data_IF_691464311871
#
_entry.id   IF_691464311871
#
_cell.length_a   1.000
_cell.length_b   1.000
_cell.length_c   1.000
_cell.angle_alpha   90.00
_cell.angle_beta   90.00
_cell.angle_gamma   90.00
#
_symmetry.space_group_name_H-M   'P 1'
#
loop_
_entity.id
_entity.type
_entity.pdbx_description
1 polymer ?
#
# COMPACT_ATOMS: atom_id res chain seq x y z
N UNK A 1 6.11 12.49 -14.61
CA UNK A 1 5.86 11.56 -14.45
C UNK A 1 5.35 11.42 -12.92
N UNK A 2 4.06 10.95 -12.95
CA UNK A 2 2.97 11.13 -11.64
C UNK A 2 3.59 9.77 -10.77
N UNK A 3 3.91 10.41 -9.76
CA UNK A 3 4.06 9.36 -8.72
C UNK A 3 2.67 8.71 -8.05
N UNK A 4 2.56 7.37 -8.73
CA UNK A 4 1.19 6.83 -8.89
C UNK A 4 1.37 6.25 -6.87
N UNK A 5 0.84 7.13 -6.06
CA UNK A 5 0.54 6.67 -4.77
C UNK A 5 -0.66 5.87 -5.12
N UNK A 6 -0.66 4.60 -5.90
CA UNK A 6 -1.55 3.99 -5.87
C UNK A 6 -2.27 2.95 -4.37
N UNK A 7 -3.28 3.40 -3.81
CA UNK A 7 -3.96 2.81 -2.44
C UNK A 7 -4.21 1.71 -2.77
N UNK A 8 -3.10 0.81 -1.62
CA UNK A 8 -3.46 -0.25 -1.29
C UNK A 8 -4.99 -0.71 -0.89
N UNK A 9 -6.23 -1.57 -1.10
CA UNK A 9 -7.10 -1.71 -0.69
C UNK A 9 -6.58 -2.98 0.80
N UNK A 10 -7.57 -2.92 1.62
CA UNK A 10 -7.42 -4.05 2.66
C UNK A 10 -7.31 -5.44 2.06
N UNK A 11 -7.53 -5.62 0.92
CA UNK A 11 -8.21 -6.75 0.38
C UNK A 11 -6.75 -6.96 -0.55
N UNK A 12 -6.14 -6.68 -1.26
CA UNK A 12 -4.68 -6.28 -1.48
C UNK A 12 -3.71 -6.88 -1.35
N UNK A 13 -3.97 -5.97 0.49
CA UNK A 13 -2.59 -6.03 1.72
C UNK A 13 -2.72 -7.87 2.21
N UNK A 14 -3.74 -8.06 2.47
CA UNK A 14 -3.52 -9.56 2.61
C UNK A 14 -3.10 -10.45 2.01
N UNK A 15 -3.87 -10.16 0.76
CA UNK A 15 -3.46 -11.31 -0.37
C UNK A 15 -1.67 -11.10 -1.07
N UNK A 16 -1.15 -9.89 -0.98
CA UNK A 16 0.18 -9.82 -1.14
C UNK A 16 0.62 -10.46 0.15
N UNK A 17 0.89 -10.37 1.10
CA UNK A 17 1.40 -11.11 2.37
C UNK A 17 1.06 -12.75 2.55
N UNK A 18 0.03 -12.64 2.04
CA UNK A 18 -0.08 -14.17 1.91
C UNK A 18 -0.11 -15.19 1.00
N UNK A 19 0.48 -14.78 -0.24
CA UNK A 19 0.86 -15.00 -1.37
C UNK A 19 2.58 -14.51 -1.94
N UNK A 20 3.02 -13.61 -1.17
CA UNK A 20 4.38 -13.04 -1.42
C UNK A 20 5.02 -13.22 -0.30
N UNK A 21 6.67 -13.07 -0.78
CA UNK A 21 7.63 -12.35 0.90
C UNK A 21 7.56 -10.63 0.67
N UNK A 22 6.98 -10.24 -0.69
CA UNK A 22 7.13 -8.47 -0.09
C UNK A 22 6.36 -8.24 0.50
N UNK A 23 7.36 -7.05 1.21
CA UNK A 23 6.80 -5.95 1.74
C UNK A 23 5.72 -5.06 0.59
N UNK A 24 4.52 -4.33 1.20
CA UNK A 24 3.71 -3.52 0.68
C UNK A 24 4.76 -2.67 0.00
N UNK A 25 5.82 -1.91 0.78
CA UNK A 25 6.52 -1.07 0.39
C UNK A 25 7.34 -0.89 -0.71
N UNK A 26 8.18 -2.07 -0.63
CA UNK A 26 8.69 -2.92 -2.49
C UNK A 26 7.60 -3.17 -3.09
N UNK A 27 6.61 -3.41 -2.89
CA UNK A 27 5.64 -3.82 -3.93
C UNK A 27 5.15 -2.34 -4.57
N UNK A 28 4.96 -1.48 -3.60
CA UNK A 28 4.75 -0.06 -4.54
C UNK A 28 5.54 0.76 -4.80
N UNK A 29 7.23 0.20 -4.86
CA UNK A 29 8.34 0.70 -5.48
C UNK A 29 8.40 0.27 -7.14
N UNK A 30 8.01 -1.25 -6.75
CA UNK A 30 8.22 -1.78 -8.01
C UNK A 30 7.23 -1.02 -9.01
N UNK A 31 5.92 -0.84 -8.40
CA UNK A 31 5.00 -0.36 -9.63
C UNK A 31 5.54 1.35 -9.54
N UNK A 32 5.88 2.19 -8.90
CA UNK A 32 6.40 3.95 -8.84
C UNK A 32 7.47 3.95 -9.86
N UNK A 33 8.66 2.67 -10.06
CA UNK A 33 9.76 2.61 -10.53
C UNK A 33 9.12 1.97 -12.29
N UNK A 34 7.76 1.84 -12.51
CA UNK A 34 7.08 1.19 -13.81
C UNK A 34 7.96 -0.10 -14.03
N UNK A 35 8.32 -0.87 -13.03
CA UNK A 35 8.92 -2.21 -13.15
C UNK A 35 8.27 -3.37 -13.16
N UNK A 36 7.21 -3.12 -14.38
CA UNK A 36 5.62 -4.22 -14.66
C UNK A 36 5.29 -4.18 -15.51
N UNK A 37 4.65 -5.09 -16.35
CA UNK A 37 3.95 -5.48 -17.91
C UNK A 37 2.72 -5.02 -17.57
N UNK A 38 1.71 -3.95 -18.52
CA UNK A 38 0.29 -3.94 -18.34
C UNK A 38 0.38 -5.41 -19.17
N UNK A 39 -1.27 -5.75 -18.89
CA UNK A 39 -1.45 -7.16 -19.33
C UNK A 39 -2.54 -7.03 -19.95
N UNK A 40 -3.10 -5.66 -19.81
CA UNK A 40 -4.69 -5.51 -20.35
C UNK A 40 -5.30 -5.13 -19.16
N UNK A 41 -6.82 -5.02 -19.66
CA UNK A 41 -8.06 -5.06 -19.11
C UNK A 41 -9.08 -5.77 -19.57
N UNK A 42 -9.94 -6.31 -18.38
CA UNK A 42 -10.76 -6.84 -19.13
C UNK A 42 -12.41 -6.46 -19.31
N UNK A 43 -12.54 -6.44 -20.54
CA UNK A 43 -13.63 -5.20 -21.38
C UNK A 43 -14.81 -5.31 -20.31
N UNK A 44 -15.34 -4.15 -20.54
CA UNK A 44 -16.63 -3.56 -19.67
C UNK A 44 -16.11 -3.62 -18.02
N UNK A 45 -14.95 -3.52 -17.50
CA UNK A 45 -14.56 -3.88 -15.90
C UNK A 45 -13.23 -2.68 -16.07
N UNK A 46 -12.99 -1.89 -15.55
CA UNK A 46 -12.31 -0.69 -15.30
C UNK A 46 -11.03 -1.27 -14.19
N UNK A 47 -10.39 -2.38 -14.54
CA UNK A 47 -9.15 -3.04 -14.00
C UNK A 47 -8.37 -3.88 -14.65
N UNK A 48 -6.98 -2.71 -14.67
CA UNK A 48 -5.46 -3.40 -15.16
C UNK A 48 -5.08 -4.45 -14.47
N UNK A 49 -4.51 -5.25 -15.23
CA UNK A 49 -3.61 -6.10 -14.88
C UNK A 49 -2.25 -6.14 -14.99
N UNK A 50 -1.15 -6.06 -14.11
CA UNK A 50 -0.28 -5.70 -14.44
C UNK A 50 0.80 -6.93 -13.75
N UNK A 51 1.78 -7.29 -14.49
CA UNK A 51 2.37 -8.44 -14.18
C UNK A 51 3.64 -7.58 -13.76
N UNK A 52 3.84 -8.40 -12.27
CA UNK A 52 5.15 -8.06 -11.49
C UNK A 52 6.20 -9.16 -11.24
N UNK A 53 7.24 -9.47 -10.99
CA UNK A 53 8.19 -10.12 -10.81
C UNK A 53 8.80 -9.67 -9.32
N UNK A 54 9.08 -10.73 -8.27
CA UNK A 54 9.55 -10.91 -7.34
C UNK A 54 11.18 -11.31 -7.18
N UNK A 55 11.74 -10.64 -7.27
CA UNK A 55 12.99 -11.88 -7.08
C UNK A 55 13.49 -12.43 -6.07
N UNK A 56 12.72 -11.82 -4.90
CA UNK A 56 13.05 -12.45 -3.17
C UNK A 56 12.54 -13.83 -3.29
N UNK A 57 11.30 -13.90 -4.14
CA UNK A 57 10.10 -15.34 -4.13
C UNK A 57 10.43 -16.16 -5.77
N UNK A 58 11.36 -15.55 -6.49
CA UNK A 58 11.43 -15.75 -7.86
C UNK A 58 10.30 -15.85 -8.57
N UNK A 59 9.31 -15.24 -8.35
CA UNK A 59 7.92 -16.00 -8.98
C UNK A 59 7.68 -14.44 -9.50
N UNK A 60 6.08 -14.72 -10.48
CA UNK A 60 5.26 -13.31 -11.39
C UNK A 60 4.22 -13.77 -10.15
N UNK A 61 3.70 -12.13 -10.17
CA UNK A 61 2.43 -12.26 -9.50
C UNK A 61 1.88 -10.94 -10.38
N UNK A 62 0.24 -10.79 -10.20
CA UNK A 62 -1.11 -9.98 -11.26
C UNK A 62 -1.27 -9.34 -10.18
N UNK A 63 -1.17 -7.93 -10.13
CA UNK A 63 -1.64 -6.71 -9.33
C UNK A 63 -2.63 -6.40 -10.42
N UNK A 64 -4.17 -6.30 -9.92
CA UNK A 64 -5.76 -5.71 -10.44
C UNK A 64 -5.64 -4.46 -9.66
N UNK A 65 -5.60 -3.63 -10.67
CA UNK A 65 -5.48 -2.26 -10.35
C UNK A 65 -6.89 -1.85 -10.84
N UNK A 66 -7.64 -0.98 -10.16
CA UNK A 66 -8.40 -0.13 -10.34
C UNK A 66 -8.21 1.17 -11.21
N UNK A 67 -8.80 1.25 -12.49
CA UNK A 67 -8.56 2.61 -13.44
C UNK A 67 -8.50 3.54 -13.41
N UNK A 68 -9.61 3.73 -12.57
CA UNK A 68 -10.11 5.33 -12.47
C UNK A 68 -9.36 5.58 -10.92
N UNK A 69 -9.10 5.05 -9.63
CA UNK A 69 -8.71 5.33 -8.70
C UNK A 69 -6.97 4.84 -8.60
N UNK A 70 -6.56 4.44 -9.48
CA UNK A 70 -4.95 3.72 -9.06
C UNK A 70 -5.16 2.74 -8.10
N UNK A 71 -6.06 2.03 -7.38
CA UNK A 71 -6.19 1.20 -6.41
C UNK A 71 -5.73 -0.15 -6.47
N UNK A 72 -4.80 -0.83 -6.02
CA UNK A 72 -4.19 -2.03 -6.10
C UNK A 72 -5.83 -2.89 -5.05
N UNK A 73 -6.42 -3.88 -6.04
CA UNK A 73 -7.42 -4.16 -5.37
C UNK A 73 -7.48 -5.74 -5.12
N UNK A 74 -6.49 -6.62 -5.77
CA UNK A 74 -6.03 -7.79 -5.20
C UNK A 74 -4.79 -8.34 -6.11
N UNK A 75 -3.93 -8.95 -5.78
CA UNK A 75 -2.42 -9.55 -5.75
C UNK A 75 -2.58 -11.36 -5.87
N UNK A 76 -2.66 -11.55 -7.56
CA UNK A 76 -2.52 -13.19 -7.84
C UNK A 76 -1.25 -13.57 -7.78
N UNK A 77 -1.21 -14.79 -7.57
CA UNK A 77 -0.55 -15.60 -8.33
C UNK A 77 -0.55 -15.77 -9.68
N UNK A 78 0.96 -15.72 -10.77
CA UNK A 78 0.70 -16.12 -11.83
C UNK A 78 -0.34 -16.98 -12.64
N UNK A 79 -0.57 -18.14 -11.79
CA UNK A 79 -1.04 -19.20 -11.85
C UNK A 79 -2.91 -19.29 -11.80
N UNK A 80 -3.07 -18.43 -10.72
CA UNK A 80 -4.19 -18.10 -10.39
C UNK A 80 -5.35 -17.12 -11.37
N UNK A 81 -4.29 -15.61 -11.86
CA UNK A 81 -4.83 -14.73 -12.69
C UNK A 81 -4.78 -15.69 -13.89
N UNK A 82 -3.70 -16.99 -14.39
CA UNK A 82 -4.22 -17.49 -16.09
C UNK A 82 -5.05 -18.10 -16.08
N UNK A 83 -5.62 -18.78 -14.49
CA UNK A 83 -7.11 -19.80 -14.88
C UNK A 83 -8.25 -18.82 -14.51
N UNK A 84 -7.95 -17.76 -13.92
CA UNK A 84 -9.68 -16.40 -13.55
C UNK A 84 -9.66 -15.63 -15.12
N UNK A 85 -8.46 -15.10 -16.00
CA UNK A 85 -8.16 -14.44 -16.75
C UNK A 85 -7.41 -15.24 -18.59
N UNK A 86 -6.73 -14.32 -18.96
CA UNK A 86 -6.07 -15.30 -19.81
C UNK A 86 -4.41 -15.60 -19.50
N UNK A 87 -4.31 -16.37 -20.17
CA UNK A 87 -2.53 -16.70 -19.97
C UNK A 87 -1.22 -15.57 -20.56
N UNK A 88 -0.27 -15.44 -19.50
CA UNK A 88 0.69 -14.56 -19.74
C UNK A 88 1.74 -15.03 -20.45
N UNK A 89 1.57 -14.06 -22.16
CA UNK A 89 2.98 -14.51 -23.04
C UNK A 89 4.14 -14.85 -22.34
N UNK A 90 5.42 -15.61 -22.90
CA UNK A 90 6.36 -15.90 -22.67
C UNK A 90 7.43 -14.80 -22.43
N UNK A 91 6.91 -13.67 -23.82
CA UNK A 91 7.87 -12.72 -24.13
C UNK A 91 7.48 -11.56 -23.13
N UNK A 92 6.23 -11.71 -22.61
CA UNK A 92 5.73 -10.20 -21.55
C UNK A 92 6.79 -10.83 -20.30
N UNK A 93 6.65 -12.08 -19.92
CA UNK A 93 7.63 -12.35 -18.93
C UNK A 93 9.10 -12.26 -18.93
N UNK A 94 9.60 -12.69 -20.16
CA UNK A 94 11.09 -12.68 -20.10
C UNK A 94 11.11 -10.82 -20.55
N UNK A 95 10.34 -9.89 -21.11
CA UNK A 95 10.28 -8.54 -21.30
C UNK A 95 10.42 -8.14 -19.88
N UNK A 96 9.66 -8.30 -18.61
CA UNK A 96 9.73 -7.98 -17.70
C UNK A 96 11.31 -8.20 -16.44
N UNK A 97 11.25 -10.16 -17.28
CA UNK A 97 12.75 -10.13 -16.04
C UNK A 97 14.13 -9.34 -16.56
N UNK A 98 14.08 -8.68 -18.01
CA UNK A 98 15.13 -8.03 -18.63
C UNK A 98 15.03 -6.47 -17.83
N UNK A 99 13.71 -5.65 -17.99
CA UNK A 99 13.45 -4.60 -17.27
C UNK A 99 13.71 -4.58 -15.66
N UNK A 100 13.43 -5.85 -15.07
CA UNK A 100 13.59 -5.89 -13.28
C UNK A 100 15.54 -6.29 -13.33
N UNK A 101 16.24 -6.67 -13.94
CA UNK A 101 17.64 -6.87 -14.36
C UNK A 101 18.16 -5.67 -14.74
N UNK A 102 18.10 -4.95 -15.86
CA UNK A 102 18.84 -3.55 -16.12
C UNK A 102 18.68 -2.53 -14.99
N UNK A 103 17.22 -2.64 -14.02
CA UNK A 103 17.20 -1.89 -12.81
C UNK A 103 17.84 -2.19 -12.08
N UNK A 104 19.41 -2.07 -12.07
CA UNK A 104 20.69 -2.80 -11.00
C UNK A 104 20.45 -2.13 -8.83
N UNK A 105 18.91 -1.84 -9.43
CA UNK A 105 18.73 -1.72 -7.62
C UNK A 105 18.11 -2.83 -6.57
N UNK A 106 17.53 -3.94 -7.29
CA UNK A 106 16.40 -4.74 -6.87
C UNK A 106 17.07 -5.38 -6.10
N UNK A 107 18.39 -6.46 -6.35
CA UNK A 107 18.59 -6.95 -5.09
C UNK A 107 19.14 -6.40 -3.82
N UNK A 108 19.58 -4.63 -3.71
CA UNK A 108 19.55 -4.18 -2.77
C UNK A 108 18.57 -3.94 -1.71
N UNK A 109 16.92 -3.56 -2.14
CA UNK A 109 15.98 -4.20 -1.31
C UNK A 109 15.71 -5.56 -0.82
N UNK A 110 16.28 -6.53 -1.59
CA UNK A 110 16.11 -8.05 -0.60
C UNK A 110 16.93 -8.30 0.48
N UNK A 111 18.55 -7.53 0.20
CA UNK A 111 19.59 -7.30 1.28
C UNK A 111 18.68 -5.77 2.92
N UNK A 112 17.59 -5.42 2.48
CA UNK A 112 17.41 -4.80 3.70
C UNK A 112 16.72 -5.85 4.61
N UNK A 113 17.09 -6.57 4.58
CA UNK A 113 16.40 -7.91 5.57
C UNK A 113 16.62 -8.11 7.03
N UNK A 114 18.25 -7.69 7.07
CA UNK A 114 18.93 -7.22 8.00
C UNK A 114 19.36 -5.42 8.43
N UNK A 115 18.88 -5.44 9.50
CA UNK A 115 19.38 -3.94 10.29
C UNK A 115 17.92 -2.82 9.64
N UNK A 116 16.76 -2.44 10.01
CA UNK A 116 16.90 -1.24 10.89
C UNK A 116 15.52 -1.32 11.56
N UNK A 117 15.93 -0.98 12.58
CA UNK A 117 14.57 -0.42 13.56
C UNK A 117 13.72 0.35 13.02
N UNK A 118 13.26 0.21 11.90
CA UNK A 118 12.34 1.54 11.31
C UNK A 118 11.62 2.56 11.89
N UNK A 119 11.24 3.80 12.02
CA UNK A 119 10.71 4.24 12.74
C UNK A 119 9.48 4.53 12.53
N UNK A 120 8.12 3.62 12.59
CA UNK A 120 6.72 4.13 11.92
C UNK A 120 6.54 4.98 12.16
N UNK A 121 5.59 6.58 11.36
CA UNK A 121 5.39 7.59 11.42
C UNK A 121 3.64 7.71 10.43
N UNK A 122 2.68 8.00 11.34
CA UNK A 122 1.24 8.18 10.93
C UNK A 122 0.75 9.13 11.13
N UNK A 123 0.26 9.48 10.08
CA UNK A 123 -0.63 11.07 9.95
C UNK A 123 -1.92 11.08 9.68
N UNK A 124 -2.86 11.64 10.27
CA UNK A 124 -4.38 11.96 10.11
C UNK A 124 -4.15 12.65 8.89
N UNK A 125 -4.90 12.86 7.85
CA UNK A 125 -4.87 13.80 6.52
C UNK A 125 -6.55 14.49 6.70
N UNK A 126 -6.22 15.63 6.82
CA UNK A 126 -7.75 16.30 6.93
C UNK A 126 -7.86 17.84 6.48
N UNK A 127 -9.06 18.25 6.24
CA UNK A 127 -9.38 19.61 6.09
C UNK A 127 -9.16 20.64 7.18
N UNK A 128 -8.34 21.84 7.53
CA UNK A 128 -9.10 22.65 8.46
C UNK A 128 -10.04 23.49 8.17
N UNK A 129 -10.26 24.40 9.35
CA UNK A 129 -11.61 25.18 9.38
C UNK A 129 -11.53 26.58 8.15
N UNK A 130 -10.63 26.45 7.25
CA UNK A 130 -10.24 27.04 6.36
C UNK A 130 -10.26 26.23 4.95
N UNK A 131 -11.06 25.22 4.96
CA UNK A 131 -10.87 24.34 4.02
C UNK A 131 -9.25 23.92 3.15
N UNK A 132 -8.52 23.95 3.85
CA UNK A 132 -6.90 23.65 3.44
C UNK A 132 -5.96 22.01 4.12
N UNK A 133 -6.11 20.89 3.14
CA UNK A 133 -5.53 20.18 3.04
C UNK A 133 -4.47 19.92 4.38
N UNK A 134 -4.38 19.30 5.18
CA UNK A 134 -3.43 19.43 6.43
C UNK A 134 -3.08 17.90 6.94
N UNK A 135 -1.72 17.60 7.26
CA UNK A 135 -1.60 16.48 8.07
C UNK A 135 -1.08 16.67 9.34
N UNK A 136 -1.30 15.81 10.47
CA UNK A 136 -0.92 15.54 11.70
C UNK A 136 -0.42 14.16 12.33
N UNK A 137 0.64 14.20 12.12
CA UNK A 137 1.32 13.03 13.20
C UNK A 137 0.76 12.63 14.36
N UNK A 138 -0.19 11.49 13.82
CA UNK A 138 -0.95 10.59 15.16
C UNK A 138 -0.33 9.75 16.08
N UNK A 139 1.00 8.97 15.09
CA UNK A 139 1.17 7.93 16.26
C UNK A 139 3.71 7.93 15.12
N UNK A 140 4.09 7.93 16.24
CA UNK A 140 5.73 7.77 16.08
C UNK A 140 6.08 6.27 16.70
N UNK A 141 6.80 5.61 16.35
CA UNK A 141 7.35 4.58 17.28
C UNK A 141 8.31 3.40 16.36
N UNK A 142 9.00 2.94 17.01
CA UNK A 142 9.85 1.90 16.48
C UNK A 142 9.09 0.83 15.72
N UNK A 143 9.02 0.09 14.16
CA UNK A 143 8.57 -1.29 13.54
C UNK A 143 8.45 -2.19 15.10
N UNK A 144 9.14 -2.36 16.13
CA UNK A 144 9.16 -3.13 16.74
C UNK A 144 8.06 -3.43 17.32
N UNK A 145 7.87 -2.01 18.05
CA UNK A 145 6.41 -1.63 18.82
C UNK A 145 4.93 -2.29 18.15
N UNK A 146 5.44 -1.96 17.04
CA UNK A 146 4.20 -2.51 15.81
C UNK A 146 4.48 -3.93 15.08
N UNK A 147 4.26 -4.84 15.95
CA UNK A 147 4.93 -6.66 15.61
C UNK A 147 5.25 -6.86 14.13
N UNK A 148 6.39 -6.45 13.98
CA UNK A 148 7.30 -6.93 12.34
C UNK A 148 6.57 -8.16 11.97
N UNK A 149 5.79 -8.63 10.49
CA UNK A 149 5.01 -8.83 9.86
C UNK A 149 3.69 -8.74 9.88
N UNK A 150 2.88 -8.26 10.43
CA UNK A 150 1.54 -7.54 9.94
C UNK A 150 1.23 -6.42 9.51
N UNK A 151 0.11 -6.79 8.65
CA UNK A 151 0.19 -5.93 7.79
C UNK A 151 -0.26 -4.19 8.50
N UNK A 152 0.10 -2.82 8.03
CA UNK A 152 -0.58 -1.75 8.21
C UNK A 152 -2.07 -1.90 8.62
N UNK A 153 -2.68 -2.58 8.22
CA UNK A 153 -4.12 -2.91 8.47
C UNK A 153 -4.21 -3.61 9.75
N UNK A 154 -3.88 -4.46 9.67
CA UNK A 154 -3.84 -4.94 11.12
C UNK A 154 -3.22 -4.23 12.34
N UNK A 155 -2.12 -3.65 11.69
CA UNK A 155 -2.00 -2.15 12.92
C UNK A 155 -3.06 -0.87 12.93
N UNK A 156 -3.68 -1.08 12.15
CA UNK A 156 -4.61 0.13 12.62
C UNK A 156 -5.93 -0.29 12.45
N UNK A 157 -6.07 -1.72 12.80
CA UNK A 157 -7.31 -2.36 14.02
C UNK A 157 -6.85 -2.79 15.03
N UNK A 158 -5.61 -2.77 15.38
CA UNK A 158 -5.55 -2.73 16.94
C UNK A 158 -5.63 -1.93 17.82
N UNK A 159 -6.73 -1.88 18.94
CA UNK A 159 -7.63 -1.20 20.01
C UNK A 159 -6.49 -0.32 20.70
N UNK A 160 -4.88 -0.47 20.75
CA UNK A 160 -4.05 0.53 21.53
C UNK A 160 -3.55 1.83 20.01
N UNK A 161 -3.61 0.89 18.77
CA UNK A 161 -3.37 2.15 17.63
C UNK A 161 -4.56 2.86 17.09
N UNK A 162 -6.00 2.53 17.39
CA UNK A 162 -7.04 3.18 17.29
C UNK A 162 -7.52 4.57 19.06
N UNK A 163 -6.95 3.83 19.89
CA UNK A 163 -6.58 4.71 20.90
C UNK A 163 -6.23 6.00 20.64
N UNK A 164 -4.75 5.94 20.25
CA UNK A 164 -3.87 6.89 20.46
C UNK A 164 -4.54 7.72 19.04
N UNK A 165 -4.82 7.12 17.79
CA UNK A 165 -5.22 8.03 17.46
C UNK A 165 -6.42 9.13 17.94
N UNK A 166 -7.51 8.31 18.20
CA UNK A 166 -8.48 8.96 19.02
C UNK A 166 -8.21 9.84 19.71
N UNK A 167 -7.23 9.70 20.55
CA UNK A 167 -6.38 10.76 21.89
C UNK A 167 -6.26 11.80 20.89
N UNK A 168 -5.50 11.56 19.76
CA UNK A 168 -4.74 13.17 19.25
C UNK A 168 -5.61 13.74 18.55
N UNK A 169 -7.15 12.97 17.97
CA UNK A 169 -8.02 13.35 16.97
C UNK A 169 -8.60 14.30 18.05
N UNK A 170 -9.09 15.00 19.53
CA UNK A 170 -9.21 15.33 20.15
C UNK A 170 -8.53 16.63 19.87
N UNK A 171 -7.34 16.67 19.53
CA UNK A 171 -6.39 18.16 19.31
C UNK A 171 -6.46 18.57 17.63
N UNK A 172 -7.22 17.88 17.28
CA UNK A 172 -7.36 18.37 15.22
C UNK A 172 -8.67 18.97 15.87
N UNK A 173 -8.30 20.60 15.03
CA UNK A 173 -9.61 21.09 14.83
C UNK A 173 -9.66 21.09 12.72
N UNK A 174 -10.73 20.21 12.63
CA UNK A 174 -10.96 19.77 11.29
C UNK A 174 -12.96 20.06 10.71
N UNK A 175 -12.63 20.06 9.70
CA UNK A 175 -13.80 19.78 8.45
C UNK A 175 -14.28 18.91 8.71
N UNK A 176 -13.35 17.84 8.08
CA UNK A 176 -13.19 16.54 7.68
C UNK A 176 -12.04 15.85 7.65
N UNK A 177 -12.00 14.26 8.08
CA UNK A 177 -10.70 13.57 8.27
C UNK A 177 -11.07 12.91 7.49
N UNK A 178 -10.07 12.56 6.12
CA UNK A 178 -10.22 12.07 5.12
C UNK A 178 -9.14 11.00 4.74
N UNK A 179 -8.45 10.88 5.62
CA UNK A 179 -7.41 9.70 5.32
C UNK A 179 -6.45 9.44 6.44
N UNK A 180 -5.78 8.28 6.15
CA UNK A 180 -4.24 8.08 7.04
C UNK A 180 -2.77 7.92 5.82
N UNK A 181 -1.62 8.91 6.45
CA UNK A 181 -0.22 8.59 5.36
C UNK A 181 0.22 8.14 6.27
N UNK A 182 1.18 6.94 5.87
CA UNK A 182 1.92 6.02 6.81
C UNK A 182 3.20 6.02 6.45
N UNK A 183 4.34 6.26 7.06
CA UNK A 183 5.64 6.17 6.48
C UNK A 183 6.68 5.16 7.31
N UNK A 184 7.35 4.81 6.94
CA UNK A 184 8.70 3.59 6.99
C UNK A 184 9.67 4.98 7.08
N UNK A 185 10.15 5.36 8.50
CA UNK A 185 11.19 6.09 8.48
C UNK A 185 11.16 7.44 7.98
N UNK A 186 12.09 8.34 8.70
CA UNK A 186 11.78 10.06 8.30
C UNK A 186 12.20 10.38 7.01
N UNK A 187 12.89 9.36 5.99
CA UNK A 187 13.06 9.63 4.77
C UNK A 187 11.96 9.44 3.56
N UNK A 188 11.43 8.24 3.52
CA UNK A 188 10.84 7.58 2.85
C UNK A 188 9.30 8.53 2.45
N UNK A 189 8.97 8.44 1.06
CA UNK A 189 7.55 9.01 0.81
C UNK A 189 6.62 8.60 1.81
N UNK A 190 5.30 9.10 1.87
CA UNK A 190 4.22 8.56 2.89
C UNK A 190 3.01 7.89 1.61
N UNK A 191 2.74 6.44 2.30
CA UNK A 191 1.85 5.78 1.59
C UNK A 191 0.34 6.54 2.43
N UNK A 192 -0.57 6.67 0.90
CA UNK A 192 -1.76 7.46 1.62
C UNK A 192 -2.83 6.48 1.43
N UNK A 193 -3.85 6.18 2.69
CA UNK A 193 -4.78 5.67 2.81
C UNK A 193 -6.26 6.15 3.01
N UNK A 194 -7.12 6.01 1.81
CA UNK A 194 -8.47 6.12 2.00
C UNK A 194 -8.59 5.85 3.70
N UNK A 195 -9.52 6.52 4.68
CA UNK A 195 -10.04 5.91 5.44
C UNK A 195 -11.56 4.77 5.40
N UNK A 196 -12.15 5.15 4.21
CA UNK A 196 -13.27 4.29 4.03
C UNK A 196 -12.36 2.74 3.25
N UNK A 197 -11.43 2.99 2.92
CA UNK A 197 -10.30 1.61 1.97
C UNK A 197 -9.94 0.85 3.42
N UNK A 198 -10.10 1.66 4.63
CA UNK A 198 -9.03 1.06 5.61
C UNK A 198 -10.65 0.25 6.86
N UNK A 199 -11.70 0.30 6.46
CA UNK A 199 -12.89 0.12 6.55
C UNK A 199 -12.90 0.63 7.98
N UNK A 200 -12.80 2.50 8.10
CA UNK A 200 -12.96 3.17 9.24
C UNK A 200 -13.73 4.19 9.09
N UNK A 201 -14.33 4.70 9.72
CA UNK A 201 -15.20 5.91 9.72
C UNK A 201 -15.11 6.66 10.76
N UNK A 202 -15.27 7.88 10.72
CA UNK A 202 -15.47 9.21 11.52
C UNK A 202 -16.68 9.38 11.84
N UNK A 203 -17.00 9.65 13.19
CA UNK A 203 -18.50 10.64 13.36
C UNK A 203 -18.75 11.69 13.13
N UNK A 204 -19.79 12.11 13.01
CA UNK A 204 -20.30 13.20 12.54
C UNK A 204 -19.61 14.66 13.07
N UNK A 205 -19.30 14.64 14.41
CA UNK A 205 -18.28 15.83 15.44
C UNK A 205 -17.06 15.52 14.75
N UNK A 206 -16.67 14.93 14.10
CA UNK A 206 -14.95 14.26 13.57
C UNK A 206 -14.25 14.46 15.27
N UNK A 207 -15.03 13.57 16.24
CA UNK A 207 -14.19 13.65 17.58
C UNK A 207 -13.65 12.19 17.81
N UNK A 208 -14.35 11.46 17.04
CA UNK A 208 -13.79 9.48 16.87
C UNK A 208 -13.55 9.32 15.60
N UNK A 209 -12.06 7.99 15.41
CA UNK A 209 -12.01 7.00 14.39
C UNK A 209 -12.70 6.21 15.22
N UNK A 210 -13.78 5.40 14.31
CA UNK A 210 -13.84 3.91 14.72
C UNK A 210 -14.14 2.86 13.37
N UNK A 211 -14.05 1.81 13.78
CA UNK A 211 -14.26 0.53 12.78
C UNK A 211 -15.66 -0.13 13.16
N UNK A 212 -16.00 -0.45 11.39
CA UNK A 212 -17.32 -0.70 11.27
C UNK A 212 -17.15 -2.02 11.60
#
# INVERSE_FOLDING_TARGET
>A
MSIITAPFTKHAACRLIERTSLEIENFIDLINKGLYINLGSKPGIHKQHLLIYSDIDNEFFVAIIDSYCGSIITVLTLDYHETLAWRVPERDKNELLKKTHDHENYSRLASIKEENTKTIITALIFLDNEGKPKAKTVLQGKQEDVNVGESIFEIVYKDKFLAKINEKLKTIDAINIFGLSVRYGKKSPPIFFDLKQLGLWVNEDNSRIFVQ
#
